data_IF_693628864000
#
_entry.id   IF_693628864000
#
_cell.length_a   1.000
_cell.length_b   1.000
_cell.length_c   1.000
_cell.angle_alpha   90.00
_cell.angle_beta   90.00
_cell.angle_gamma   90.00
#
_symmetry.space_group_name_H-M   'P 1'
#
loop_
_entity.id
_entity.type
_entity.pdbx_description
1 polymer ?
#
# COMPACT_ATOMS: atom_id res chain seq x y z
N UNK A 1 5.87 -10.98 -8.75
CA UNK A 1 5.80 -9.89 -7.40
C UNK A 1 4.15 -9.46 -7.59
N UNK A 2 3.38 -9.76 -6.42
CA UNK A 2 1.87 -9.35 -6.42
C UNK A 2 1.54 -8.11 -6.09
N UNK A 3 1.24 -7.01 -6.74
CA UNK A 3 1.02 -6.14 -5.90
C UNK A 3 -0.85 -5.57 -6.14
N UNK A 4 -1.72 -5.11 -5.02
CA UNK A 4 -2.54 -5.03 -5.03
C UNK A 4 -2.61 -3.66 -3.73
N UNK A 5 -3.49 -2.84 -4.39
CA UNK A 5 -3.80 -1.40 -4.02
C UNK A 5 -4.84 -0.78 -3.82
N UNK A 6 -5.50 0.12 -2.98
CA UNK A 6 -6.23 0.63 -3.55
C UNK A 6 -7.24 1.24 -2.31
N UNK A 7 -8.46 1.55 -1.96
CA UNK A 7 -9.48 2.10 -0.75
C UNK A 7 -10.05 0.99 -0.31
N UNK A 8 -11.02 1.44 0.43
CA UNK A 8 -12.39 0.08 0.64
C UNK A 8 -12.77 -0.22 -0.16
N UNK A 9 -13.18 0.68 -0.84
CA UNK A 9 -14.11 0.86 -1.90
C UNK A 9 -13.90 0.36 -3.78
N UNK A 10 -12.08 0.38 -3.51
CA UNK A 10 -11.76 0.45 -5.15
C UNK A 10 -10.37 -0.60 -4.24
N UNK A 11 -10.35 -1.63 -5.59
CA UNK A 11 -9.04 -2.22 -5.22
C UNK A 11 -8.77 -2.46 -6.95
N UNK A 12 -7.36 -2.30 -7.16
CA UNK A 12 -6.28 -2.44 -8.84
C UNK A 12 -5.14 -3.36 -8.02
N UNK A 13 -4.51 -3.79 -9.29
CA UNK A 13 -3.49 -4.50 -9.31
C UNK A 13 -2.39 -3.38 -10.16
N UNK A 14 -1.23 -3.70 -9.34
CA UNK A 14 0.04 -2.99 -9.79
C UNK A 14 0.74 -4.00 -10.60
N UNK A 15 2.03 -3.34 -11.28
CA UNK A 15 2.99 -3.53 -12.17
C UNK A 15 4.48 -3.64 -11.65
N UNK A 16 4.80 -4.51 -11.34
CA UNK A 16 6.60 -4.01 -11.18
C UNK A 16 7.51 -3.85 -11.88
N UNK A 17 8.03 -2.53 -12.02
CA UNK A 17 8.66 -2.27 -13.09
C UNK A 17 9.91 -1.84 -12.94
N UNK A 18 11.21 -2.03 -13.56
CA UNK A 18 12.67 -1.50 -12.75
C UNK A 18 12.90 -1.26 -11.47
N UNK A 19 12.45 -2.22 -10.88
CA UNK A 19 12.96 -2.36 -9.12
C UNK A 19 12.02 -1.49 -8.32
N UNK A 20 11.01 -0.87 -9.02
CA UNK A 20 9.52 0.05 -7.93
C UNK A 20 8.62 -0.53 -8.95
N UNK A 21 7.50 0.03 -7.93
CA UNK A 21 6.00 0.17 -8.17
C UNK A 21 5.87 1.52 -7.68
N UNK A 22 5.35 2.52 -8.53
CA UNK A 22 4.44 3.74 -7.73
C UNK A 22 3.68 4.26 -8.57
N UNK A 23 2.38 4.96 -7.79
CA UNK A 23 1.14 5.34 -8.32
C UNK A 23 0.87 6.34 -7.30
N UNK A 24 -0.36 7.30 -8.24
CA UNK A 24 -1.26 8.19 -7.25
C UNK A 24 -3.03 7.60 -7.79
N UNK A 25 -3.31 7.54 -6.72
CA UNK A 25 -5.08 7.57 -6.59
C UNK A 25 -5.86 9.04 -6.53
N UNK A 26 -6.66 9.75 -7.14
CA UNK A 26 -7.63 10.52 -6.75
C UNK A 26 -7.81 10.31 -5.31
N UNK A 27 -7.90 11.12 -5.02
CA UNK A 27 -8.04 11.27 -2.96
C UNK A 27 -9.66 11.42 -2.72
N UNK A 28 -10.28 10.32 -1.81
CA UNK A 28 -11.35 10.16 -1.89
C UNK A 28 -11.82 10.44 -0.05
N UNK A 29 -13.16 11.34 -0.22
CA UNK A 29 -13.05 11.69 1.36
C UNK A 29 -13.64 10.82 2.32
N UNK A 30 -14.29 10.03 1.70
CA UNK A 30 -15.67 9.00 2.05
C UNK A 30 -14.62 7.26 1.75
N UNK A 31 -13.36 7.64 1.74
CA UNK A 31 -12.45 6.03 1.99
C UNK A 31 -12.49 5.88 3.42
N UNK A 32 -13.01 4.42 3.90
CA UNK A 32 -12.09 4.28 5.06
C UNK A 32 -10.83 3.93 5.00
N UNK A 33 -10.42 3.61 4.21
CA UNK A 33 -8.41 3.32 4.33
C UNK A 33 -7.80 2.95 3.06
N UNK A 34 -6.80 3.52 2.94
CA UNK A 34 -5.79 3.28 1.98
C UNK A 34 -5.09 1.99 2.25
N UNK A 35 -4.79 0.97 1.23
CA UNK A 35 -3.88 -0.18 1.38
C UNK A 35 -2.90 -0.25 0.47
N UNK A 36 -1.79 -0.98 0.31
CA UNK A 36 -1.38 -1.40 -0.16
C UNK A 36 -0.54 -2.60 0.09
N UNK A 37 -0.49 -3.70 -0.73
CA UNK A 37 -0.20 -4.99 -0.13
C UNK A 37 1.13 -5.53 -1.33
N UNK A 38 2.12 -5.96 -1.30
CA UNK A 38 2.89 -6.22 -1.98
C UNK A 38 3.53 -7.66 -2.09
N UNK A 39 3.27 -8.61 -2.49
CA UNK A 39 4.20 -9.93 -2.24
C UNK A 39 5.22 -10.83 -2.78
N UNK A 40 5.93 -10.77 -2.32
CA UNK A 40 7.43 -11.48 -3.57
C UNK A 40 7.11 -12.74 -3.67
N UNK A 41 6.73 -13.49 -4.42
CA UNK A 41 7.00 -14.83 -5.37
C UNK A 41 8.12 -15.44 -5.18
N UNK A 42 8.68 -15.41 -4.07
CA UNK A 42 10.01 -16.03 -3.48
C UNK A 42 10.92 -15.31 -2.60
N UNK A 43 12.22 -15.26 -2.62
CA UNK A 43 13.12 -14.64 -2.02
C UNK A 43 13.59 -12.89 -2.32
N UNK A 44 12.92 -12.22 -1.03
CA UNK A 44 13.79 -10.98 -1.36
C UNK A 44 13.55 -10.02 -0.14
N UNK A 45 13.66 -8.77 -0.50
CA UNK A 45 13.42 -7.56 0.37
C UNK A 45 12.69 -7.10 -0.25
N UNK A 46 11.73 -6.44 0.51
CA UNK A 46 10.24 -5.26 0.00
C UNK A 46 10.12 -4.07 0.69
N UNK A 47 10.03 -3.29 0.53
CA UNK A 47 9.69 -1.76 1.40
C UNK A 47 8.06 -1.73 0.91
N UNK A 48 7.15 -0.64 1.47
CA UNK A 48 5.85 -0.77 1.00
C UNK A 48 5.47 0.45 1.51
N UNK A 49 4.86 1.77 1.15
CA UNK A 49 4.40 2.73 1.87
C UNK A 49 3.05 3.31 1.48
N UNK A 50 2.12 3.62 2.32
CA UNK A 50 1.02 4.32 2.12
C UNK A 50 1.37 6.14 2.34
N UNK A 51 0.69 6.76 1.61
CA UNK A 51 0.81 8.39 1.79
C UNK A 51 -0.60 9.01 1.53
N UNK A 52 -1.14 9.47 2.64
CA UNK A 52 -2.79 10.35 2.70
C UNK A 52 -2.53 11.14 3.40
N UNK A 53 -3.24 12.21 2.61
CA UNK A 53 -2.85 13.71 3.59
C UNK A 53 -1.89 14.47 4.68
N UNK A 54 -0.44 13.91 3.51
CA UNK A 54 0.60 14.21 4.29
C UNK A 54 1.22 12.97 5.57
N UNK A 55 0.44 12.03 5.72
CA UNK A 55 0.56 11.06 6.67
C UNK A 55 1.28 10.04 5.78
N UNK A 56 1.82 9.46 6.29
CA UNK A 56 2.69 7.94 5.49
C UNK A 56 2.89 6.56 6.44
N UNK A 57 2.16 5.63 6.55
CA UNK A 57 2.19 4.56 6.72
C UNK A 57 3.63 3.46 5.65
N UNK A 58 4.72 2.94 6.88
CA UNK A 58 5.40 1.97 5.83
C UNK A 58 4.92 0.54 6.63
N UNK A 59 5.71 -0.13 5.35
CA UNK A 59 5.70 -1.89 5.97
C UNK A 59 7.10 -2.06 5.48
N UNK A 60 7.49 -3.27 5.61
CA UNK A 60 8.80 -4.45 5.61
C UNK A 60 8.23 -5.61 5.09
N UNK A 61 9.17 -6.49 4.86
CA UNK A 61 9.30 -7.83 4.55
C UNK A 61 10.48 -8.39 3.74
N UNK A 62 11.05 -9.12 4.65
CA UNK A 62 11.97 -10.05 3.84
C UNK A 62 12.41 -11.44 4.47
N UNK A 63 12.98 -12.49 3.67
CA UNK A 63 12.75 -13.61 3.94
C UNK A 63 12.23 -14.60 2.38
N UNK A 64 11.29 -15.46 2.43
CA UNK A 64 10.97 -16.75 1.83
C UNK A 64 9.63 -16.67 1.70
N UNK A 65 8.75 -15.99 2.24
CA UNK A 65 7.38 -15.91 2.33
C UNK A 65 7.10 -14.44 2.38
N UNK A 66 7.49 -13.28 1.55
CA UNK A 66 6.99 -11.88 2.16
C UNK A 66 6.14 -11.05 1.58
N UNK A 67 5.59 -10.31 2.57
CA UNK A 67 3.98 -9.95 2.26
C UNK A 67 4.60 -8.55 2.97
N UNK A 68 4.62 -7.38 2.07
CA UNK A 68 4.38 -6.00 2.50
C UNK A 68 3.14 -5.31 2.23
N UNK A 69 2.81 -5.08 3.44
CA UNK A 69 1.56 -4.53 3.67
C UNK A 69 1.66 -3.13 4.03
N UNK A 70 1.21 -2.38 3.79
CA UNK A 70 1.21 -0.67 4.42
C UNK A 70 -0.75 -0.65 4.58
N UNK A 71 -1.23 0.51 5.38
CA UNK A 71 -2.55 0.61 5.39
C UNK A 71 -2.79 2.02 6.26
N UNK A 72 -3.23 2.80 5.90
CA UNK A 72 -3.74 4.55 6.79
C UNK A 72 -5.21 3.93 6.62
N UNK A 73 -5.70 4.38 7.73
CA UNK A 73 -7.40 4.64 8.14
C UNK A 73 -7.43 5.97 8.06
N UNK A 74 -8.75 6.07 7.70
CA UNK A 74 -9.08 7.58 8.04
C UNK A 74 -10.08 7.52 9.83
N UNK A 75 -9.82 8.56 10.53
CA UNK A 75 -10.10 8.45 11.98
C UNK A 75 -11.50 9.68 11.73
N UNK A 76 -11.73 9.75 12.83
CA UNK A 76 -13.29 10.36 13.25
C UNK A 76 -13.49 11.54 13.09
N UNK A 77 -11.89 12.50 12.67
CA UNK A 77 -12.05 13.30 12.60
C UNK A 77 -11.38 14.37 11.60
N UNK A 78 -10.92 13.22 10.65
CA UNK A 78 -10.06 12.67 9.15
C UNK A 78 -8.64 12.64 8.88
N UNK A 79 -8.45 12.86 10.59
CA UNK A 79 -6.64 12.23 11.00
C UNK A 79 -6.46 10.70 10.12
N UNK A 80 -5.39 10.57 9.75
CA UNK A 80 -4.98 9.52 8.99
C UNK A 80 -3.73 8.82 9.84
N UNK A 81 -3.78 7.77 9.88
CA UNK A 81 -3.17 6.34 10.90
C UNK A 81 -2.54 5.41 10.60
#
# INVERSE_FOLDING_TARGET
>A
MDITYGSDTDSRKGTWKNGRFETTLPFDENALYYSLTAQLQGSGDIHCSVTVAGNTKKGHASGGYNICNAQLSSGLFGDWK
#
